data_IF_709434853021
#
_entry.id   IF_709434853021
#
_cell.length_a   1.000
_cell.length_b   1.000
_cell.length_c   1.000
_cell.angle_alpha   90.00
_cell.angle_beta   90.00
_cell.angle_gamma   90.00
#
_symmetry.space_group_name_H-M   'P 1'
#
loop_
_entity.id
_entity.type
_entity.pdbx_description
1 polymer ?
#
# COMPACT_ATOMS: atom_id res chain seq x y z
N UNK A 1 6.40 -26.70 19.30
CA UNK A 1 7.10 -26.65 18.35
C UNK A 1 6.27 -25.62 17.52
N UNK A 2 5.64 -25.87 16.88
CA UNK A 2 4.07 -25.41 15.92
C UNK A 2 4.23 -24.02 16.20
N UNK A 3 4.00 -23.55 17.68
CA UNK A 3 3.22 -22.77 18.00
C UNK A 3 4.57 -21.64 18.27
N UNK A 4 5.97 -22.01 18.37
CA UNK A 4 7.07 -21.33 18.53
C UNK A 4 7.80 -20.44 17.10
N UNK A 5 7.18 -21.68 15.73
CA UNK A 5 7.27 -21.18 14.70
C UNK A 5 6.63 -20.48 13.98
N UNK A 6 4.89 -20.47 14.77
CA UNK A 6 3.97 -19.52 14.38
C UNK A 6 4.35 -17.81 15.39
N UNK A 7 4.39 -17.99 16.33
CA UNK A 7 5.22 -16.86 16.51
C UNK A 7 5.93 -15.98 16.03
N UNK A 8 7.52 -16.64 15.99
CA UNK A 8 8.38 -16.51 15.42
C UNK A 8 7.93 -15.71 13.72
N UNK A 9 7.01 -16.63 12.74
CA UNK A 9 6.78 -15.88 12.07
C UNK A 9 6.00 -14.42 11.99
N UNK A 10 4.96 -14.64 12.71
CA UNK A 10 4.01 -13.77 12.77
C UNK A 10 4.79 -12.20 13.76
N UNK A 11 5.94 -12.14 14.32
CA UNK A 11 6.89 -11.22 14.64
C UNK A 11 7.52 -10.56 13.33
N UNK A 12 8.11 -11.86 12.98
CA UNK A 12 9.24 -11.19 11.31
C UNK A 12 7.95 -10.59 10.06
N UNK A 13 6.71 -11.17 9.82
CA UNK A 13 5.46 -10.37 9.40
C UNK A 13 4.98 -9.40 9.45
N UNK A 14 4.70 -9.10 11.51
CA UNK A 14 5.12 -7.46 11.80
C UNK A 14 6.15 -6.81 11.57
N UNK A 15 7.06 -7.06 11.85
CA UNK A 15 8.47 -6.21 11.62
C UNK A 15 8.36 -5.11 10.48
N UNK A 16 7.93 -6.74 9.08
CA UNK A 16 8.23 -6.75 7.87
C UNK A 16 7.45 -5.26 7.60
N UNK A 17 6.37 -5.88 7.69
CA UNK A 17 5.27 -4.98 7.18
C UNK A 17 5.19 -3.27 7.96
N UNK A 18 5.22 -2.94 9.10
CA UNK A 18 5.82 -2.16 9.59
C UNK A 18 6.64 -1.07 9.05
N UNK A 19 7.81 -1.56 8.57
CA UNK A 19 9.48 -1.50 7.64
C UNK A 19 8.71 -0.79 6.77
N UNK A 20 8.18 -1.69 6.32
CA UNK A 20 7.49 -1.38 4.26
C UNK A 20 6.66 0.06 4.34
N UNK A 21 5.68 0.38 5.64
CA UNK A 21 4.85 1.08 5.63
C UNK A 21 5.15 2.34 6.03
N UNK A 22 6.45 2.56 7.10
CA UNK A 22 7.13 3.58 7.50
C UNK A 22 8.15 3.91 6.32
N UNK A 23 8.42 3.30 5.30
CA UNK A 23 9.08 3.71 4.29
C UNK A 23 8.33 4.25 3.41
N UNK A 24 7.13 3.61 3.39
CA UNK A 24 5.78 4.23 2.09
C UNK A 24 5.70 5.23 2.42
N UNK A 25 5.27 5.63 3.83
CA UNK A 25 4.86 7.14 4.14
C UNK A 25 5.88 7.92 4.23
N UNK A 26 7.08 7.46 4.14
CA UNK A 26 8.00 8.85 4.50
C UNK A 26 8.73 9.15 3.09
N UNK A 27 8.25 8.00 1.89
CA UNK A 27 8.45 8.49 0.49
C UNK A 27 7.95 10.44 0.35
N UNK A 28 8.25 10.90 0.02
CA UNK A 28 8.14 12.21 -0.57
C UNK A 28 7.71 12.23 -1.50
N UNK A 29 6.31 12.57 -2.31
CA UNK A 29 5.48 12.08 -3.26
C UNK A 29 6.17 13.82 -4.31
N UNK A 30 6.32 13.33 -5.51
CA UNK A 30 6.22 14.42 -6.34
C UNK A 30 4.77 15.57 -6.16
N UNK A 31 5.09 16.44 -6.17
CA UNK A 31 4.13 18.19 -6.24
C UNK A 31 3.36 17.67 -7.21
N UNK A 32 3.33 17.04 -8.06
CA UNK A 32 2.55 16.55 -9.38
C UNK A 32 1.84 15.39 -9.16
N UNK A 33 1.90 14.86 -8.02
CA UNK A 33 0.85 13.77 -7.69
C UNK A 33 -0.11 13.71 -6.60
N UNK A 34 -1.27 13.75 -6.49
CA UNK A 34 -2.33 13.93 -5.61
C UNK A 34 -2.72 12.32 -5.18
N UNK A 35 -2.50 11.84 -3.59
CA UNK A 35 -2.47 10.63 -3.36
C UNK A 35 -3.98 10.65 -2.71
N UNK A 36 -4.71 9.72 -2.70
CA UNK A 36 -5.74 9.55 -1.76
C UNK A 36 -5.59 8.14 -1.33
N UNK A 37 -5.67 8.42 0.30
CA UNK A 37 -5.09 7.50 0.73
C UNK A 37 -6.14 6.43 1.87
N UNK A 38 -5.71 5.29 2.07
CA UNK A 38 -6.59 4.57 3.09
C UNK A 38 -8.26 4.07 2.64
N UNK A 39 -8.56 3.98 1.05
CA UNK A 39 -9.82 4.16 0.53
C UNK A 39 -10.47 2.58 1.29
N UNK A 40 -11.01 2.28 1.84
CA UNK A 40 -11.72 0.53 1.89
C UNK A 40 -13.04 0.63 0.58
N UNK A 41 -12.22 -0.87 -0.03
CA UNK A 41 -13.13 -1.31 -0.64
C UNK A 41 -14.34 -2.59 -0.29
N UNK A 42 -14.40 -2.68 0.72
CA UNK A 42 -15.87 -3.32 1.42
C UNK A 42 -16.37 -2.57 2.38
N UNK A 43 -17.69 -3.01 2.19
CA UNK A 43 -18.47 -2.43 3.16
C UNK A 43 -18.40 -2.42 4.78
N UNK A 44 -17.86 -3.85 5.17
CA UNK A 44 -17.89 -4.06 6.24
C UNK A 44 -16.14 -2.86 6.89
N UNK A 45 -15.55 -2.64 6.05
CA UNK A 45 -14.51 -1.49 6.07
C UNK A 45 -13.53 -2.54 7.29
N UNK A 46 -13.19 -3.38 6.97
CA UNK A 46 -11.87 -4.47 7.44
C UNK A 46 -10.78 -4.02 7.39
N UNK A 47 -10.03 -3.25 8.34
CA UNK A 47 -8.59 -2.70 8.54
C UNK A 47 -7.96 -3.06 7.00
N UNK A 48 -7.50 -4.23 6.68
CA UNK A 48 -6.76 -4.93 5.54
C UNK A 48 -6.97 -4.22 4.61
N UNK A 49 -8.61 -4.51 4.02
CA UNK A 49 -9.35 -3.81 3.05
C UNK A 49 -9.27 -2.70 2.22
N UNK A 50 -7.98 -1.91 2.28
CA UNK A 50 -8.15 -0.29 1.92
C UNK A 50 -6.71 -0.54 0.87
N UNK A 51 -7.32 0.76 0.10
CA UNK A 51 -6.18 1.01 -0.96
C UNK A 51 -5.87 2.15 -0.94
N UNK A 52 -4.99 2.82 -1.82
CA UNK A 52 -4.87 3.99 -2.14
C UNK A 52 -4.74 4.74 -4.02
N UNK A 53 -5.09 5.32 -4.20
CA UNK A 53 -4.96 6.38 -4.99
C UNK A 53 -4.01 7.27 -5.93
N UNK A 54 -3.48 7.19 -6.34
CA UNK A 54 -2.27 8.05 -6.98
C UNK A 54 -2.97 8.56 -8.43
N UNK A 55 -2.94 9.74 -8.56
CA UNK A 55 -3.32 10.57 -9.91
C UNK A 55 -3.12 12.15 -9.88
N UNK A 56 -2.34 12.04 -11.11
CA UNK A 56 -2.21 13.83 -11.88
C UNK A 56 -2.96 14.75 -10.83
N UNK A 57 -2.17 15.95 -10.20
CA UNK A 57 -2.70 16.85 -9.83
C UNK A 57 -3.15 17.47 -10.33
N UNK A 58 -4.56 18.62 -10.75
CA UNK A 58 -4.86 19.02 -11.75
C UNK A 58 -5.64 18.89 -12.84
N UNK A 59 -5.67 17.73 -12.80
CA UNK A 59 -6.65 16.80 -13.91
C UNK A 59 -7.87 16.17 -13.10
N UNK A 60 -8.20 16.82 -12.41
CA UNK A 60 -9.29 15.61 -12.15
C UNK A 60 -10.99 16.25 -13.10
N UNK A 61 -11.43 15.10 -13.08
CA UNK A 61 -12.45 15.73 -14.14
C UNK A 61 -12.09 14.45 -15.72
N UNK A 62 -10.92 14.43 -16.01
CA UNK A 62 -10.20 13.88 -16.99
C UNK A 62 -10.24 12.45 -16.47
N UNK A 63 -10.88 11.31 -17.57
CA UNK A 63 -10.56 10.15 -18.05
C UNK A 63 -9.03 10.07 -18.51
N UNK A 64 -8.78 9.27 -17.11
CA UNK A 64 -7.33 8.97 -17.72
C UNK A 64 -6.99 7.27 -17.54
N UNK A 65 -6.04 6.52 -18.17
CA UNK A 65 -5.81 4.96 -17.76
C UNK A 65 -5.47 4.82 -16.36
N UNK A 66 -6.50 3.45 -15.64
CA UNK A 66 -5.68 3.07 -14.87
C UNK A 66 -4.86 1.71 -14.77
N UNK A 67 -4.13 2.13 -13.42
CA UNK A 67 -2.91 0.55 -13.48
C UNK A 67 -3.24 0.16 -11.93
N UNK A 68 -3.91 -0.86 -11.72
CA UNK A 68 -3.76 -1.46 -10.80
C UNK A 68 -2.58 -2.40 -10.10
N UNK A 69 -1.97 -1.92 -9.46
CA UNK A 69 -0.63 -2.54 -8.49
C UNK A 69 -1.09 -3.08 -7.53
N UNK A 70 -0.73 -4.54 -7.29
CA UNK A 70 -0.58 -5.20 -6.16
C UNK A 70 0.43 -5.36 -5.73
N UNK A 71 0.51 -5.18 -3.96
CA UNK A 71 1.56 -5.63 -3.67
C UNK A 71 2.20 -7.13 -3.61
N UNK A 72 3.26 -7.41 -3.73
CA UNK A 72 3.65 -8.88 -3.58
C UNK A 72 3.57 -9.15 -1.62
N UNK A 73 4.15 -10.48 -1.47
CA UNK A 73 4.60 -11.15 0.16
C UNK A 73 3.69 -12.48 0.19
N UNK A 74 3.46 -13.31 -1.47
CA UNK A 74 2.44 -14.48 -1.28
C UNK A 74 1.34 -14.63 -0.45
N UNK A 75 0.86 -13.36 -0.39
CA UNK A 75 -0.71 -13.31 0.04
C UNK A 75 -0.92 -14.10 1.95
N UNK A 76 0.97 -13.62 2.03
CA UNK A 76 1.13 -13.53 3.68
C UNK A 76 1.51 -12.42 4.38
N UNK A 77 2.11 -11.63 3.61
CA UNK A 77 3.00 -10.28 4.24
C UNK A 77 2.97 -9.36 2.99
N UNK A 78 3.33 -8.30 3.60
CA UNK A 78 3.26 -7.30 2.98
C UNK A 78 2.27 -6.21 3.42
N UNK A 79 2.19 -4.94 2.29
CA UNK A 79 1.14 -3.59 2.83
C UNK A 79 0.90 -2.68 1.34
N UNK A 80 0.03 -1.59 1.19
CA UNK A 80 0.05 -1.31 0.07
C UNK A 80 1.27 -0.01 0.08
N UNK A 81 1.70 0.48 1.15
CA UNK A 81 2.57 1.73 0.98
C UNK A 81 4.12 0.90 0.59
N UNK A 82 4.11 -0.41 0.43
CA UNK A 82 5.59 -1.12 0.35
C UNK A 82 5.87 -0.25 -1.25
N UNK A 83 4.51 -0.20 -2.20
CA UNK A 83 4.85 0.15 -3.66
C UNK A 83 4.75 1.41 -4.07
N UNK A 84 4.61 2.43 -3.28
CA UNK A 84 4.20 3.66 -3.36
C UNK A 84 5.56 4.40 -3.73
N UNK A 85 6.61 4.16 -3.85
CA UNK A 85 7.39 4.79 -5.10
C UNK A 85 7.12 4.83 -6.38
N UNK A 86 7.13 3.60 -6.51
CA UNK A 86 6.72 2.91 -7.83
C UNK A 86 5.98 3.51 -8.36
N UNK A 87 4.27 3.63 -7.49
CA UNK A 87 3.52 3.84 -8.05
C UNK A 87 3.34 5.06 -8.14
N UNK A 88 3.71 5.72 -7.34
CA UNK A 88 3.73 7.46 -7.55
C UNK A 88 4.51 7.86 -8.89
N UNK A 89 5.76 7.24 -9.50
CA UNK A 89 6.13 7.10 -10.77
C UNK A 89 5.96 6.93 -11.60
N UNK A 90 4.47 6.22 -11.81
CA UNK A 90 3.66 6.40 -13.26
C UNK A 90 2.72 7.20 -13.27
N UNK A 91 2.52 8.60 -12.64
CA UNK A 91 1.54 9.12 -12.63
C UNK A 91 2.31 10.52 -13.19
#
# INVERSE_FOLDING_TARGET
MKSFICEMFYKQRAAFEQSCASRGKEYPLPEDVFLQSDIFYDEKHVPAHRLDVYRPRGRDGEILPVIVNVHGGGLLIGNKEFNRPFCASLV
#
